data_IF_770359617485
#
_entry.id   IF_770359617485
#
_cell.length_a   1.000
_cell.length_b   1.000
_cell.length_c   1.000
_cell.angle_alpha   90.00
_cell.angle_beta   90.00
_cell.angle_gamma   90.00
#
_symmetry.space_group_name_H-M   'P 1'
#
loop_
_entity.id
_entity.type
_entity.pdbx_description
1 polymer ?
#
# COMPACT_ATOMS: atom_id res chain seq x y z
N UNK A 1 -5.75 -12.98 -16.93
CA UNK A 1 -5.79 -13.43 -15.62
C UNK A 1 -5.65 -12.02 -14.63
N UNK A 2 -6.94 -11.47 -14.12
CA UNK A 2 -7.21 -10.48 -13.42
C UNK A 2 -6.61 -11.15 -12.11
N UNK A 3 -5.87 -11.06 -11.38
CA UNK A 3 -5.93 -11.41 -10.03
C UNK A 3 -6.95 -10.51 -9.67
N UNK A 4 -7.92 -10.70 -8.59
CA UNK A 4 -8.95 -9.94 -8.13
C UNK A 4 -8.34 -8.72 -7.38
N UNK A 5 -9.00 -7.79 -7.15
CA UNK A 5 -8.92 -6.41 -7.32
C UNK A 5 -8.62 -5.81 -5.60
N UNK A 6 -8.77 -6.74 -4.77
CA UNK A 6 -8.52 -6.78 -3.43
C UNK A 6 -7.10 -5.75 -2.85
N UNK A 7 -7.31 -4.54 -3.03
CA UNK A 7 -6.51 -3.54 -2.39
C UNK A 7 -6.54 -3.44 -0.38
N UNK A 8 -5.52 -3.91 0.11
CA UNK A 8 -5.89 -2.97 1.73
C UNK A 8 -5.36 -1.79 2.23
N UNK A 9 -5.88 -0.67 1.49
CA UNK A 9 -5.41 0.86 1.41
C UNK A 9 -4.77 0.94 3.34
N UNK A 10 -4.03 1.43 3.42
CA UNK A 10 -3.88 2.47 4.63
C UNK A 10 -3.48 3.99 4.83
N UNK A 11 -3.99 4.44 5.39
CA UNK A 11 -3.85 6.18 4.32
C UNK A 11 -3.62 6.88 5.90
N UNK A 12 -2.28 7.49 5.49
CA UNK A 12 -1.42 8.26 6.46
C UNK A 12 -1.32 9.88 5.62
N UNK A 13 -1.32 11.01 6.71
CA UNK A 13 -0.96 12.49 6.45
C UNK A 13 0.00 12.84 5.48
N UNK A 14 1.11 11.81 5.60
CA UNK A 14 2.60 12.29 5.73
C UNK A 14 3.60 11.23 5.42
N UNK A 15 4.59 10.80 4.42
CA UNK A 15 5.68 9.80 4.99
C UNK A 15 6.00 9.19 6.26
N UNK A 16 5.25 8.11 6.21
CA UNK A 16 5.88 7.63 7.52
C UNK A 16 6.41 6.63 7.60
N UNK A 17 7.23 5.41 8.87
CA UNK A 17 7.78 3.97 8.68
C UNK A 17 6.20 3.12 7.95
N UNK A 18 6.42 2.00 7.54
CA UNK A 18 5.61 0.93 7.24
C UNK A 18 4.59 0.55 8.33
N UNK A 19 3.75 0.85 8.28
CA UNK A 19 2.66 -0.02 9.97
C UNK A 19 3.23 -1.07 9.97
N UNK A 20 3.06 -1.50 10.83
CA UNK A 20 3.27 -2.82 11.80
C UNK A 20 1.88 -3.34 11.49
N UNK A 21 0.27 -3.21 11.15
CA UNK A 21 -0.87 -3.84 10.76
C UNK A 21 -0.73 -4.16 9.42
N UNK A 22 0.09 -3.57 8.28
CA UNK A 22 0.31 -3.85 7.21
C UNK A 22 1.21 -5.01 7.17
N UNK A 23 2.25 -5.11 7.59
CA UNK A 23 3.21 -6.84 7.97
C UNK A 23 2.19 -7.64 8.03
N UNK A 24 1.28 -7.36 9.25
CA UNK A 24 0.65 -8.65 9.88
C UNK A 24 -0.65 -9.29 8.85
N UNK A 25 -0.94 -8.04 8.07
CA UNK A 25 -1.84 -8.37 7.11
C UNK A 25 -1.44 -8.95 5.83
N UNK A 26 -0.16 -8.66 5.77
CA UNK A 26 0.32 -9.51 4.28
C UNK A 26 1.10 -10.61 4.57
N UNK A 27 1.20 -11.23 6.03
CA UNK A 27 1.46 -12.81 6.28
C UNK A 27 0.28 -13.09 6.50
N UNK A 28 -1.01 -12.78 6.43
CA UNK A 28 -2.26 -13.49 6.33
C UNK A 28 -2.65 -13.46 5.39
N UNK A 29 -2.52 -13.11 4.82
CA UNK A 29 -3.17 -12.61 3.44
C UNK A 29 -2.02 -12.30 2.00
N UNK A 30 -1.55 -12.98 1.88
CA UNK A 30 -0.14 -13.42 1.34
C UNK A 30 -0.49 -12.85 -0.40
N UNK A 31 -2.19 -13.31 -0.64
CA UNK A 31 -2.81 -12.61 -2.12
C UNK A 31 -3.10 -11.33 -2.53
N UNK A 32 -3.57 -10.80 -1.25
CA UNK A 32 -3.85 -9.32 -1.51
C UNK A 32 -2.84 -8.49 -1.20
N UNK A 33 -3.21 -7.50 -2.03
CA UNK A 33 -1.73 -6.41 -2.29
C UNK A 33 -2.19 -5.41 -0.55
N UNK A 34 -0.74 -5.23 -0.24
CA UNK A 34 -1.02 -4.12 0.87
C UNK A 34 -0.34 -3.19 0.04
N UNK A 35 -1.31 -1.35 0.99
CA UNK A 35 -0.93 -0.35 0.08
C UNK A 35 -0.80 0.49 1.57
N UNK A 36 0.38 1.29 1.36
CA UNK A 36 0.13 2.96 2.30
C UNK A 36 0.06 3.86 1.90
N UNK A 37 -0.98 4.45 1.98
CA UNK A 37 -0.66 5.68 1.00
C UNK A 37 -0.18 6.87 1.90
N UNK A 38 0.34 7.99 0.98
CA UNK A 38 0.55 9.12 2.15
C UNK A 38 -0.09 10.33 0.98
N UNK A 39 -0.67 11.13 1.93
CA UNK A 39 -1.69 12.15 1.09
C UNK A 39 -0.15 13.67 0.43
N UNK A 40 0.20 13.50 1.55
CA UNK A 40 1.67 14.68 1.45
C UNK A 40 3.05 14.24 1.13
N UNK A 41 3.53 13.22 1.37
CA UNK A 41 4.43 12.44 0.99
C UNK A 41 4.47 11.85 -0.26
N UNK A 42 5.87 12.00 -0.41
CA UNK A 42 6.58 11.76 -2.38
C UNK A 42 7.28 10.03 -2.22
N UNK A 43 7.12 9.46 -1.19
CA UNK A 43 8.00 7.80 -1.30
C UNK A 43 7.15 6.94 -2.01
N UNK A 44 7.79 6.74 -2.85
CA UNK A 44 7.36 6.07 -3.91
C UNK A 44 8.00 4.18 -3.95
N UNK A 45 7.93 3.37 -3.29
CA UNK A 45 8.84 1.97 -3.21
C UNK A 45 7.87 0.77 -2.78
N UNK A 46 8.40 -0.23 -2.46
CA UNK A 46 8.07 -1.36 -2.13
C UNK A 46 9.20 -1.92 -1.01
N UNK A 47 8.61 -2.13 0.78
CA UNK A 47 9.30 -2.94 1.57
C UNK A 47 9.88 -4.25 1.20
N UNK A 48 10.33 -4.46 1.78
CA UNK A 48 11.31 -5.71 2.15
C UNK A 48 10.01 -7.06 2.22
N UNK A 49 9.28 -6.23 2.79
CA UNK A 49 7.67 -7.12 3.63
C UNK A 49 6.35 -7.34 1.91
N UNK A 50 6.55 -6.56 0.99
CA UNK A 50 5.90 -6.55 -0.14
C UNK A 50 4.82 -5.36 -0.07
N UNK A 51 5.53 -4.31 0.68
CA UNK A 51 4.14 -3.41 0.94
C UNK A 51 4.38 -2.74 0.48
N UNK A 52 3.53 -2.10 -0.82
CA UNK A 52 3.69 -0.86 -1.69
C UNK A 52 3.30 0.47 -1.03
N UNK A 53 4.48 1.59 -0.89
CA UNK A 53 4.01 2.85 -0.18
C UNK A 53 4.17 3.90 -1.33
N UNK A 54 3.28 4.65 -1.44
CA UNK A 54 2.85 5.22 -2.29
C UNK A 54 2.28 6.65 -1.98
N UNK A 55 2.90 7.69 -2.77
CA UNK A 55 1.39 9.03 -2.94
C UNK A 55 0.16 8.24 -2.90
N UNK A 56 -0.73 9.21 -2.58
CA UNK A 56 -1.80 9.19 -3.22
C UNK A 56 -2.45 9.29 -4.62
N UNK A 57 -1.76 10.17 -5.23
CA UNK A 57 -1.77 10.13 -6.88
C UNK A 57 -1.70 9.01 -7.37
N UNK A 58 -0.45 8.03 -6.73
CA UNK A 58 -0.28 7.33 -7.71
C UNK A 58 -1.29 6.10 -7.35
N UNK A 59 -2.23 5.62 -6.49
CA UNK A 59 -2.98 4.39 -6.28
C UNK A 59 -4.03 5.23 -7.17
N UNK A 60 -4.54 6.53 -6.96
CA UNK A 60 -5.67 7.04 -7.53
C UNK A 60 -5.50 7.16 -9.17
N UNK A 61 -4.34 7.07 -10.00
CA UNK A 61 -3.87 6.87 -11.67
C UNK A 61 -4.40 5.25 -12.00
N UNK A 62 -4.25 4.52 -10.73
CA UNK A 62 -4.53 3.16 -11.42
C UNK A 62 -6.06 2.74 -11.28
N UNK A 63 -7.36 3.40 -10.82
CA UNK A 63 -7.84 3.46 -10.12
C UNK A 63 -9.23 3.92 -11.83
N UNK A 64 -9.97 2.93 -12.30
CA UNK A 64 -10.57 3.30 -13.79
C UNK A 64 -11.89 4.53 -13.07
#
# INVERSE_FOLDING_TARGET
>A
MGLPLWRRPSCKWADTAVDRSLRYFTQRFPECEAWQIAATGTKDYISRDGIRVAPALTLLSTLV
#
